data_IF_175270060058
#
_entry.id   IF_175270060058
#
_cell.length_a   1.000
_cell.length_b   1.000
_cell.length_c   1.000
_cell.angle_alpha   90.00
_cell.angle_beta   90.00
_cell.angle_gamma   90.00
#
_symmetry.space_group_name_H-M   'P 1'
#
loop_
_entity.id
_entity.type
_entity.pdbx_description
1 polymer ?
#
# COMPACT_ATOMS: atom_id res chain seq x y z
N UNK A 1 67.70 -12.51 -36.66
CA UNK A 1 67.15 -11.96 -35.86
C UNK A 1 67.46 -12.43 -34.74
N UNK A 2 68.05 -11.40 -33.70
CA UNK A 2 68.84 -12.06 -32.52
C UNK A 2 68.00 -12.04 -31.43
N UNK A 3 67.28 -10.75 -30.90
CA UNK A 3 66.24 -10.48 -30.19
C UNK A 3 64.80 -10.52 -29.59
N UNK A 4 64.27 -11.61 -30.60
CA UNK A 4 63.07 -11.26 -30.64
C UNK A 4 63.16 -12.88 -29.65
N UNK A 5 63.19 -13.63 -29.47
CA UNK A 5 63.33 -14.96 -28.26
C UNK A 5 63.04 -13.89 -26.91
N UNK A 6 64.21 -12.92 -26.60
CA UNK A 6 64.19 -12.46 -25.70
C UNK A 6 63.05 -11.25 -25.21
N UNK A 7 62.86 -10.56 -26.30
CA UNK A 7 62.07 -9.40 -25.99
C UNK A 7 60.47 -10.37 -26.15
N UNK A 8 60.38 -11.59 -26.20
CA UNK A 8 58.96 -12.13 -26.42
C UNK A 8 58.65 -12.71 -24.73
N UNK A 9 59.81 -13.23 -24.24
CA UNK A 9 60.43 -13.68 -22.60
C UNK A 9 59.85 -12.51 -21.73
N UNK A 10 60.30 -11.34 -21.86
CA UNK A 10 59.91 -10.12 -21.33
C UNK A 10 58.50 -9.81 -21.56
N UNK A 11 57.91 -9.78 -22.49
CA UNK A 11 56.74 -9.22 -22.51
C UNK A 11 55.59 -10.48 -21.91
N UNK A 12 55.99 -11.71 -22.02
CA UNK A 12 55.42 -12.89 -20.95
C UNK A 12 55.80 -12.40 -19.69
N UNK A 13 56.29 -12.33 -19.13
CA UNK A 13 57.03 -11.85 -17.79
C UNK A 13 56.23 -10.84 -17.37
N UNK A 14 55.69 -9.61 -18.08
CA UNK A 14 55.23 -8.64 -17.65
C UNK A 14 53.53 -8.99 -17.83
N UNK A 15 53.21 -9.60 -18.59
CA UNK A 15 52.03 -10.32 -18.32
C UNK A 15 51.45 -11.15 -17.38
N UNK A 16 52.44 -11.98 -16.41
CA UNK A 16 52.19 -13.08 -15.78
C UNK A 16 52.28 -12.00 -14.36
N UNK A 17 53.27 -10.56 -14.28
CA UNK A 17 53.09 -9.64 -13.21
C UNK A 17 51.21 -8.67 -13.12
N UNK A 18 51.53 -8.41 -14.39
CA UNK A 18 49.83 -7.70 -14.49
C UNK A 18 48.81 -8.30 -14.43
N UNK A 19 48.31 -9.83 -14.86
CA UNK A 19 47.39 -10.70 -14.62
C UNK A 19 47.01 -10.52 -12.92
N UNK A 20 47.24 -10.70 -12.28
CA UNK A 20 46.86 -10.61 -10.71
C UNK A 20 46.22 -8.96 -10.38
N UNK A 21 46.56 -8.34 -11.34
CA UNK A 21 45.95 -6.64 -11.12
C UNK A 21 44.43 -7.01 -11.96
N UNK A 22 44.43 -7.87 -12.62
CA UNK A 22 43.27 -7.78 -13.50
C UNK A 22 42.34 -8.43 -13.32
N UNK A 23 42.52 -9.71 -12.36
CA UNK A 23 41.57 -10.76 -11.58
C UNK A 23 40.67 -10.20 -10.74
N UNK A 24 41.24 -9.48 -10.04
CA UNK A 24 40.28 -8.33 -8.77
C UNK A 24 39.58 -7.65 -9.11
N UNK A 25 39.27 -6.78 -10.28
CA UNK A 25 38.88 -5.80 -10.71
C UNK A 25 37.04 -6.42 -10.83
N UNK A 26 36.70 -7.19 -11.55
CA UNK A 26 35.48 -8.08 -11.69
C UNK A 26 34.36 -8.10 -9.87
N UNK A 27 34.88 -8.83 -8.94
CA UNK A 27 34.40 -8.27 -7.77
C UNK A 27 34.01 -7.09 -7.38
N UNK A 28 34.92 -6.12 -7.66
CA UNK A 28 34.49 -4.63 -7.23
C UNK A 28 33.37 -4.24 -7.93
N UNK A 29 33.03 -4.30 -9.17
CA UNK A 29 32.40 -4.05 -10.14
C UNK A 29 30.72 -4.79 -9.42
N UNK A 30 30.91 -5.89 -9.14
CA UNK A 30 29.81 -6.63 -8.92
C UNK A 30 29.28 -6.23 -7.24
N UNK A 31 30.09 -5.74 -6.45
CA UNK A 31 29.43 -5.56 -5.46
C UNK A 31 28.81 -4.00 -5.45
N UNK A 32 29.72 -3.06 -6.32
CA UNK A 32 29.33 -1.58 -6.75
C UNK A 32 28.04 -1.46 -7.24
N UNK A 33 27.61 -2.47 -8.34
CA UNK A 33 26.37 -2.29 -9.03
C UNK A 33 25.54 -3.29 -8.06
N UNK A 34 25.68 -3.76 -7.17
CA UNK A 34 24.48 -4.68 -5.76
C UNK A 34 24.26 -3.25 -5.14
N UNK A 35 25.31 -2.97 -4.82
CA UNK A 35 24.84 -1.57 -3.72
C UNK A 35 24.03 -0.14 -4.89
N UNK A 36 24.41 -0.07 -5.67
CA UNK A 36 23.64 0.98 -6.88
C UNK A 36 22.47 0.23 -7.27
N UNK A 37 22.01 -0.78 -7.12
CA UNK A 37 20.76 -1.16 -7.15
C UNK A 37 19.70 -0.81 -5.90
N UNK A 38 20.38 -1.23 -4.55
CA UNK A 38 19.82 -1.44 -3.50
C UNK A 38 19.73 -0.05 -2.90
N UNK A 39 20.18 0.82 -3.40
CA UNK A 39 20.08 2.61 -3.35
C UNK A 39 19.33 2.84 -4.08
N UNK A 40 19.02 2.63 -5.35
CA UNK A 40 18.13 2.84 -6.85
C UNK A 40 16.79 2.53 -5.57
N UNK A 41 16.57 0.79 -4.70
CA UNK A 41 15.63 0.65 -4.89
C UNK A 41 14.88 1.21 -3.75
N UNK A 42 16.08 1.44 -2.55
CA UNK A 42 15.41 2.33 -1.43
C UNK A 42 14.92 3.42 -1.33
N UNK A 43 15.46 4.73 -2.83
CA UNK A 43 14.97 5.66 -2.83
C UNK A 43 13.73 5.33 -3.64
N UNK A 44 13.19 4.15 -4.52
CA UNK A 44 12.01 4.16 -4.99
C UNK A 44 10.94 3.52 -3.96
N UNK A 45 11.08 3.18 -3.12
CA UNK A 45 10.32 2.36 -1.82
C UNK A 45 9.81 4.05 -0.67
N UNK A 46 11.28 4.79 -0.47
CA UNK A 46 10.74 5.98 0.20
C UNK A 46 10.00 6.79 -0.63
N UNK A 47 10.11 7.10 -2.43
CA UNK A 47 9.28 7.95 -2.86
C UNK A 47 7.54 7.43 -2.81
N UNK A 48 7.69 5.80 -2.61
CA UNK A 48 6.01 5.49 -2.62
C UNK A 48 5.75 5.55 -1.57
N UNK A 49 6.41 5.61 -0.04
CA UNK A 49 5.82 5.59 1.01
C UNK A 49 5.43 7.65 0.91
N UNK A 50 6.31 8.24 0.31
CA UNK A 50 6.37 9.79 0.18
C UNK A 50 4.68 10.20 -0.38
N UNK A 51 4.81 9.07 -1.39
CA UNK A 51 3.24 9.51 -2.53
C UNK A 51 2.09 9.02 -1.84
N UNK A 52 2.14 7.80 -0.97
CA UNK A 52 1.24 7.37 -0.07
C UNK A 52 0.79 8.31 1.00
N UNK A 53 2.05 8.84 1.69
CA UNK A 53 1.26 10.02 2.59
C UNK A 53 0.66 11.19 2.01
N UNK A 54 0.97 11.54 0.57
CA UNK A 54 0.59 12.78 0.51
C UNK A 54 -0.53 12.64 -0.17
N UNK A 55 -1.01 11.11 -0.49
CA UNK A 55 -2.32 10.65 -1.36
C UNK A 55 -2.87 11.09 -0.16
N UNK A 56 -3.09 10.27 1.06
CA UNK A 56 -3.89 10.29 2.70
C UNK A 56 -3.68 11.44 3.17
N UNK A 57 -2.86 12.08 2.85
CA UNK A 57 -3.38 13.89 3.36
C UNK A 57 -4.29 14.96 2.65
N UNK A 58 -4.10 14.85 1.17
CA UNK A 58 -4.85 14.95 -0.09
C UNK A 58 -6.12 14.70 0.75
N UNK A 59 -6.58 13.09 0.43
CA UNK A 59 -7.25 12.29 1.14
C UNK A 59 -8.14 13.61 2.60
N UNK A 60 -6.97 13.19 3.30
CA UNK A 60 -7.92 14.01 4.52
C UNK A 60 -8.28 15.67 4.41
N UNK A 61 -7.51 16.48 3.72
CA UNK A 61 -8.08 17.87 3.26
C UNK A 61 -8.81 17.99 2.50
N UNK A 62 -9.07 17.03 1.57
CA UNK A 62 -9.82 17.12 0.77
C UNK A 62 -11.28 16.89 1.04
N UNK A 63 -11.45 16.69 2.21
CA UNK A 63 -12.70 15.73 3.06
C UNK A 63 -13.50 14.58 2.02
N UNK A 64 -12.46 14.07 1.10
CA UNK A 64 -13.01 12.66 0.23
C UNK A 64 -12.46 11.65 1.10
N UNK A 65 -12.66 11.03 2.23
CA UNK A 65 -12.81 9.62 2.68
C UNK A 65 -12.40 8.76 1.69
N UNK A 66 -11.78 7.64 1.62
CA UNK A 66 -11.79 6.36 0.42
C UNK A 66 -12.81 5.96 1.16
N UNK A 67 -13.91 5.89 -0.09
CA UNK A 67 -15.30 5.27 -0.15
C UNK A 67 -15.40 4.83 1.23
N UNK A 68 -16.00 5.28 1.90
CA UNK A 68 -17.20 5.37 3.22
C UNK A 68 -18.19 5.29 2.23
N UNK A 69 -18.40 3.99 1.65
CA UNK A 69 -19.96 3.47 0.82
C UNK A 69 -21.33 3.94 1.91
N UNK A 70 -21.63 4.83 1.80
CA UNK A 70 -22.75 5.27 2.00
C UNK A 70 -24.02 4.58 2.05
N UNK A 71 -24.40 3.26 2.81
CA UNK A 71 -25.57 2.51 1.90
C UNK A 71 -27.22 3.02 2.88
N UNK A 72 -28.35 3.49 2.06
CA UNK A 72 -29.27 3.85 2.36
C UNK A 72 -30.29 3.60 2.00
N UNK A 73 -31.04 2.50 2.92
CA UNK A 73 -32.59 1.79 2.45
C UNK A 73 -33.51 2.52 2.46
N UNK A 74 -33.71 2.80 0.92
CA UNK A 74 -35.61 3.48 0.64
C UNK A 74 -36.42 2.57 1.62
N UNK A 75 -37.68 3.33 2.12
CA UNK A 75 -38.33 3.19 2.94
C UNK A 75 -38.51 1.72 3.63
N UNK A 76 -37.71 2.60 4.35
CA UNK A 76 -37.32 1.51 5.59
C UNK A 76 -36.63 2.68 6.78
N UNK A 77 -38.00 3.23 8.01
CA UNK A 77 -37.38 3.48 8.99
C UNK A 77 -37.35 3.12 10.06
N UNK A 78 -36.49 3.62 10.37
CA UNK A 78 -35.67 2.97 11.90
C UNK A 78 -36.60 2.49 13.10
N UNK A 79 -36.65 1.25 12.77
CA UNK A 79 -37.29 0.23 13.85
C UNK A 79 -36.91 -1.03 14.41
N UNK A 80 -36.75 -1.01 15.91
CA UNK A 80 -36.05 -2.56 16.82
C UNK A 80 -36.89 -3.64 16.39
N UNK A 81 -38.05 -3.36 15.66
CA UNK A 81 -39.01 -4.69 15.60
C UNK A 81 -38.60 -5.42 14.28
N UNK A 82 -37.88 -4.80 13.24
CA UNK A 82 -37.60 -5.23 12.04
C UNK A 82 -36.69 -5.05 11.22
N UNK A 83 -35.76 -6.04 11.25
CA UNK A 83 -34.79 -6.18 10.47
C UNK A 83 -34.77 -5.94 9.14
N UNK A 84 -33.49 -5.11 8.15
CA UNK A 84 -33.93 -5.13 7.24
C UNK A 84 -32.91 -5.94 5.90
N UNK A 85 -32.14 -6.51 6.52
CA UNK A 85 -31.21 -7.54 6.24
C UNK A 85 -31.12 -7.03 4.78
N UNK A 86 -29.89 -6.07 4.48
CA UNK A 86 -29.29 -5.74 3.38
C UNK A 86 -28.86 -6.99 3.00
N UNK A 87 -28.78 -6.54 1.25
CA UNK A 87 -27.49 -7.89 1.07
C UNK A 87 -26.46 -7.85 0.96
N UNK A 88 -25.67 -8.43 1.24
CA UNK A 88 -24.30 -8.47 1.58
C UNK A 88 -22.97 -8.58 0.59
N UNK A 89 -23.44 -9.23 -0.37
CA UNK A 89 -22.79 -10.15 -1.43
C UNK A 89 -21.74 -9.42 -2.37
N UNK A 90 -22.09 -7.97 -2.46
CA UNK A 90 -21.95 -6.86 -2.90
C UNK A 90 -20.11 -6.55 -2.37
N UNK A 91 -20.33 -6.70 -1.21
CA UNK A 91 -18.96 -6.02 -0.07
C UNK A 91 -18.08 -7.09 0.24
N UNK A 92 -16.48 -6.50 -0.17
CA UNK A 92 -15.52 -7.00 0.14
C UNK A 92 -15.36 -7.23 1.83
N UNK A 93 -14.57 -8.20 2.02
CA UNK A 93 -14.04 -8.37 3.79
C UNK A 93 -13.48 -7.23 4.40
N UNK A 94 -12.58 -6.25 3.77
CA UNK A 94 -11.81 -5.14 4.31
C UNK A 94 -12.37 -4.26 4.36
N UNK A 95 -14.15 -3.82 3.60
CA UNK A 95 -14.81 -2.77 3.48
C UNK A 95 -15.74 -2.92 4.62
N UNK A 96 -15.75 -1.79 5.03
CA UNK A 96 -16.76 -0.97 5.96
C UNK A 96 -17.68 0.19 5.78
N UNK A 97 -19.06 -0.34 5.67
CA UNK A 97 -20.06 0.29 4.83
C UNK A 97 -21.06 0.71 5.77
N UNK A 98 -21.19 1.98 6.34
CA UNK A 98 -22.06 2.55 7.61
C UNK A 98 -23.85 2.46 6.92
N UNK A 99 -25.05 1.87 7.23
CA UNK A 99 -26.06 1.55 6.43
C UNK A 99 -27.05 2.39 7.33
N UNK A 100 -28.06 3.30 6.82
CA UNK A 100 -28.72 4.34 7.08
C UNK A 100 -30.30 4.22 6.27
N UNK A 101 -31.12 4.64 7.67
CA UNK A 101 -32.88 4.41 7.15
C UNK A 101 -33.61 5.47 6.08
N UNK A 102 -34.08 6.01 5.71
CA UNK A 102 -34.86 6.68 4.57
C UNK A 102 -34.63 8.17 5.69
N UNK A 103 -34.71 8.39 6.76
CA UNK A 103 -34.44 9.90 7.58
C UNK A 103 -32.84 10.04 7.50
N UNK A 104 -31.75 9.22 7.46
CA UNK A 104 -30.60 9.61 7.86
C UNK A 104 -30.27 9.06 8.81
N UNK A 105 -30.60 8.54 9.25
CA UNK A 105 -30.58 7.66 10.92
C UNK A 105 -29.67 6.28 10.60
N UNK A 106 -28.19 6.24 11.64
CA UNK A 106 -27.95 4.98 10.94
C UNK A 106 -28.55 3.68 11.37
N UNK A 107 -28.60 2.85 10.97
CA UNK A 107 -29.49 1.40 10.97
C UNK A 107 -28.36 0.31 11.71
N UNK A 108 -27.48 0.33 11.07
CA UNK A 108 -26.19 -0.65 11.51
C UNK A 108 -25.13 -0.40 9.98
N UNK A 109 -23.99 -1.05 9.96
CA UNK A 109 -22.88 -1.24 9.55
C UNK A 109 -23.18 -2.70 9.07
N UNK A 110 -22.45 -2.85 7.67
CA UNK A 110 -21.83 -4.15 7.13
C UNK A 110 -20.69 -3.89 6.96
N UNK A 111 -19.67 -5.05 7.20
CA UNK A 111 -18.33 -4.98 8.09
C UNK A 111 -17.96 -6.31 7.61
N UNK A 112 -16.65 -7.31 7.01
CA UNK A 112 -16.55 -8.70 6.76
C UNK A 112 -17.39 -9.28 6.64
N UNK A 113 -18.24 -8.82 5.56
CA UNK A 113 -19.72 -9.33 4.27
C UNK A 113 -20.70 -9.61 5.24
N UNK A 114 -20.37 -9.10 6.87
CA UNK A 114 -21.66 -9.43 7.48
C UNK A 114 -22.50 -8.25 7.73
N UNK A 115 -23.94 -8.37 7.95
CA UNK A 115 -24.23 -7.78 8.44
C UNK A 115 -24.72 -7.55 10.17
N UNK A 116 -24.45 -6.34 10.26
CA UNK A 116 -24.49 -5.39 11.82
C UNK A 116 -25.35 -5.44 12.27
N UNK A 117 -26.29 -5.52 12.81
CA UNK A 117 -27.58 -5.01 13.09
C UNK A 117 -27.72 -3.85 14.42
N UNK A 118 -27.65 -2.64 14.51
CA UNK A 118 -27.39 -1.32 15.53
C UNK A 118 -28.34 -2.13 16.84
N UNK A 119 -29.46 -2.80 16.96
CA UNK A 119 -30.14 -2.85 17.40
C UNK A 119 -29.54 -4.73 18.71
N UNK A 120 -29.17 -5.59 17.61
CA UNK A 120 -29.15 -6.76 17.98
C UNK A 120 -26.94 -6.53 18.58
N UNK A 121 -26.50 -5.57 17.83
CA UNK A 121 -25.18 -5.60 18.28
C UNK A 121 -24.80 -4.34 18.64
N UNK A 122 -24.05 -3.67 20.04
CA UNK A 122 -24.05 -2.47 20.74
C UNK A 122 -22.79 -2.16 19.35
N UNK A 123 -22.64 -0.57 19.70
CA UNK A 123 -21.55 0.90 19.22
C UNK A 123 -21.62 0.38 17.86
N UNK A 124 -22.18 -0.21 16.59
CA UNK A 124 -22.03 -0.19 14.78
C UNK A 124 -22.12 1.28 14.73
N UNK A 125 -22.98 2.12 15.23
CA UNK A 125 -22.83 3.74 14.38
C UNK A 125 -22.47 4.29 15.39
N UNK A 126 -21.27 4.28 16.31
CA UNK A 126 -20.59 5.22 16.86
C UNK A 126 -19.83 5.94 15.97
N UNK A 127 -18.91 5.38 14.97
CA UNK A 127 -18.27 5.90 14.11
C UNK A 127 -18.86 6.12 12.95
N UNK A 128 -19.75 6.24 12.43
CA UNK A 128 -20.71 6.30 11.63
C UNK A 128 -20.18 8.42 11.44
N UNK A 129 -19.87 8.54 9.77
CA UNK A 129 -19.32 10.08 9.60
C UNK A 129 -20.89 10.58 9.60
N UNK A 130 -21.75 10.84 9.98
CA UNK A 130 -23.05 12.03 10.03
C UNK A 130 -23.49 11.97 11.69
N UNK A 131 -22.66 11.31 11.94
CA UNK A 131 -22.50 11.78 13.75
C UNK A 131 -21.73 12.33 13.92
N UNK A 132 -20.44 13.29 13.02
CA UNK A 132 -19.67 14.41 13.26
C UNK A 132 -19.66 15.17 12.72
N UNK A 133 -20.43 15.28 11.56
CA UNK A 133 -20.67 16.67 11.30
C UNK A 133 -22.61 17.24 11.79
N UNK A 134 -22.86 16.71 12.79
CA UNK A 134 -24.24 17.59 13.52
C UNK A 134 -23.58 17.50 14.76
N UNK A 135 -22.24 17.98 15.11
CA UNK A 135 -21.94 18.58 16.09
C UNK A 135 -20.58 19.81 15.78
N UNK A 136 -20.63 20.24 14.58
CA UNK A 136 -19.78 21.58 14.54
C UNK A 136 -20.85 22.96 14.34
#
# INVERSE_FOLDING_TARGET
>A
MKYQKQAMLGLLGLGLIATPMFVKLPQQFQAFYAVSNLEANESIERSRIEQRKLTSDTLNETGILPTSLKLRIRGYLDNPRRDPRPDTSYYQEDEQVYVYDSSGRCIGQISERRWLWKYHYKNVCKLSPELKESKQ
#
